data_IF_365863670020
#
_entry.id   IF_365863670020
#
_cell.length_a   1.000
_cell.length_b   1.000
_cell.length_c   1.000
_cell.angle_alpha   90.00
_cell.angle_beta   90.00
_cell.angle_gamma   90.00
#
_symmetry.space_group_name_H-M   'P 1'
#
loop_
_entity.id
_entity.type
_entity.pdbx_description
1 polymer ?
#
# COMPACT_ATOMS: atom_id res chain seq x y z
N UNK A 1 -13.17 15.47 18.63
CA UNK A 1 -12.92 14.24 18.01
C UNK A 1 -13.99 13.49 18.34
N UNK A 2 -14.25 12.57 17.91
CA UNK A 2 -15.07 11.38 18.64
C UNK A 2 -13.88 10.55 19.46
N UNK A 3 -13.94 9.90 20.52
CA UNK A 3 -13.09 9.01 21.51
C UNK A 3 -14.13 8.18 21.32
N UNK A 4 -13.55 6.84 20.41
CA UNK A 4 -14.00 5.89 20.13
C UNK A 4 -13.38 4.97 21.22
N UNK A 5 -14.45 4.04 22.01
CA UNK A 5 -14.01 3.15 22.81
C UNK A 5 -13.44 2.09 22.29
N UNK A 6 -12.25 1.33 23.65
CA UNK A 6 -11.73 0.81 23.13
C UNK A 6 -11.95 -1.15 22.64
N UNK A 7 -13.08 -1.39 22.60
CA UNK A 7 -13.76 -2.26 22.12
C UNK A 7 -13.85 -2.42 20.85
N UNK A 8 -13.99 -1.36 20.02
CA UNK A 8 -14.41 -0.89 18.67
C UNK A 8 -13.38 -1.77 17.84
N UNK A 9 -12.10 -1.77 18.40
CA UNK A 9 -11.25 -2.93 17.40
C UNK A 9 -11.36 -4.67 17.98
N UNK A 10 -11.98 -4.70 18.98
CA UNK A 10 -11.88 -6.06 19.17
C UNK A 10 -12.72 -7.07 17.90
N UNK A 11 -11.92 -7.83 17.86
CA UNK A 11 -12.09 -9.42 16.96
C UNK A 11 -12.08 -8.94 15.23
N UNK A 12 -11.75 -7.64 14.91
CA UNK A 12 -11.37 -7.12 13.85
C UNK A 12 -9.91 -7.51 13.05
N UNK A 13 -9.74 -7.76 11.71
CA UNK A 13 -8.02 -8.41 11.39
C UNK A 13 -7.33 -7.00 11.23
N UNK A 14 -6.88 -6.66 12.03
CA UNK A 14 -5.80 -5.91 12.54
C UNK A 14 -4.92 -5.27 11.43
N UNK A 15 -4.30 -6.57 10.46
CA UNK A 15 -3.66 -6.16 9.07
C UNK A 15 -4.31 -5.86 7.98
N UNK A 16 -5.69 -5.88 8.02
CA UNK A 16 -6.79 -5.30 6.98
C UNK A 16 -6.90 -3.78 7.19
N UNK A 17 -6.86 -3.59 8.70
CA UNK A 17 -7.45 -2.32 9.16
C UNK A 17 -6.12 -1.37 8.38
N UNK A 18 -4.58 -1.87 8.92
CA UNK A 18 -3.86 -1.01 9.09
C UNK A 18 -3.26 -0.89 7.45
N UNK A 19 -3.55 -1.82 6.40
CA UNK A 19 -3.03 -1.80 4.75
C UNK A 19 -3.96 -1.22 4.34
N UNK A 20 -5.56 -1.07 4.52
CA UNK A 20 -6.13 -0.37 4.00
C UNK A 20 -6.67 1.25 4.67
N UNK A 21 -6.29 1.54 6.15
CA UNK A 21 -5.97 2.54 7.01
C UNK A 21 -7.78 2.92 7.19
N UNK A 22 -8.55 1.62 7.80
CA UNK A 22 -9.45 1.87 8.04
C UNK A 22 -9.84 1.59 9.88
N UNK A 23 -9.92 2.70 10.12
CA UNK A 23 -10.39 3.12 11.46
C UNK A 23 -11.62 2.47 12.27
N UNK A 24 -11.70 1.55 13.29
CA UNK A 24 -12.89 1.40 13.86
C UNK A 24 -13.09 2.54 14.95
N UNK A 25 -14.45 2.59 14.45
CA UNK A 25 -15.24 3.59 15.55
C UNK A 25 -15.71 3.30 16.93
N UNK A 26 -16.29 2.07 16.68
CA UNK A 26 -17.38 1.19 17.78
C UNK A 26 -18.01 -0.39 17.37
N UNK A 27 -18.46 -1.09 17.97
CA UNK A 27 -18.53 -2.38 18.36
C UNK A 27 -20.04 -2.26 18.71
N UNK A 28 -20.93 -2.98 18.39
CA UNK A 28 -22.12 -3.07 19.02
C UNK A 28 -22.84 -4.31 18.53
N UNK A 29 -22.18 -5.92 19.29
CA UNK A 29 -22.65 -6.95 18.91
C UNK A 29 -21.79 -7.33 17.98
N UNK A 30 -22.83 -7.72 17.04
CA UNK A 30 -22.12 -7.97 15.35
C UNK A 30 -22.33 -6.87 14.73
N UNK A 31 -22.37 -5.26 15.01
CA UNK A 31 -22.12 -4.24 14.23
C UNK A 31 -20.96 -3.49 14.41
N UNK A 32 -20.34 -3.66 13.77
CA UNK A 32 -18.86 -2.54 13.38
C UNK A 32 -19.03 -1.39 12.62
N UNK A 33 -18.94 0.03 13.20
CA UNK A 33 -18.68 1.25 12.66
C UNK A 33 -17.57 2.03 12.39
N UNK A 34 -17.52 1.89 10.88
CA UNK A 34 -15.57 2.08 10.60
C UNK A 34 -15.47 3.53 10.07
N UNK A 35 -13.92 3.93 9.70
CA UNK A 35 -14.36 5.27 8.68
C UNK A 35 -13.20 4.35 7.85
N UNK A 36 -13.23 4.92 6.54
CA UNK A 36 -12.92 4.47 5.24
C UNK A 36 -12.33 4.94 4.69
N UNK A 37 -11.15 5.10 3.91
CA UNK A 37 -10.76 6.01 2.57
C UNK A 37 -12.03 6.04 1.63
N UNK A 38 -12.01 7.23 1.18
CA UNK A 38 -12.43 7.25 -0.56
C UNK A 38 -12.43 6.01 -1.27
N UNK A 39 -12.79 5.81 -2.05
CA UNK A 39 -12.26 4.19 -2.67
C UNK A 39 -11.88 2.60 -2.32
N UNK A 40 -12.17 2.62 -1.11
CA UNK A 40 -12.21 1.52 -0.54
C UNK A 40 -12.86 0.26 -0.98
N UNK A 41 -12.02 -0.77 -1.60
CA UNK A 41 -13.04 -1.64 -2.46
C UNK A 41 -14.05 -2.59 -1.37
N UNK A 42 -14.68 -3.11 -2.11
CA UNK A 42 -16.26 -3.47 -1.43
C UNK A 42 -15.63 -4.79 -0.42
N UNK A 43 -14.81 -5.66 -1.68
CA UNK A 43 -14.18 -6.73 -0.93
C UNK A 43 -13.47 -6.99 0.26
N UNK A 44 -12.75 -5.56 0.58
CA UNK A 44 -11.78 -5.62 1.41
C UNK A 44 -13.20 -5.01 2.79
N UNK A 45 -14.16 -4.35 2.90
CA UNK A 45 -15.51 -4.68 3.82
C UNK A 45 -15.81 -6.16 3.79
N UNK A 46 -16.30 -6.78 2.81
CA UNK A 46 -16.60 -8.06 2.52
C UNK A 46 -15.68 -8.99 3.78
N UNK A 47 -14.83 -8.83 2.89
CA UNK A 47 -13.39 -9.63 4.15
C UNK A 47 -13.40 -9.20 5.60
N UNK A 48 -13.34 -8.05 6.31
CA UNK A 48 -13.58 -7.39 7.56
C UNK A 48 -14.54 -7.71 8.24
N UNK A 49 -15.61 -7.93 7.14
CA UNK A 49 -17.18 -8.42 8.16
C UNK A 49 -17.01 -9.83 7.92
N UNK A 50 -16.65 -10.78 7.25
CA UNK A 50 -16.12 -11.93 7.56
C UNK A 50 -15.21 -12.38 8.73
N UNK A 51 -14.21 -12.06 8.63
CA UNK A 51 -12.76 -12.28 9.59
C UNK A 51 -13.52 -11.65 11.06
N UNK A 52 -13.78 -10.81 10.91
CA UNK A 52 -14.76 -9.86 12.04
C UNK A 52 -15.91 -10.58 12.82
N UNK A 53 -16.52 -11.21 12.15
CA UNK A 53 -17.97 -11.65 12.44
C UNK A 53 -19.09 -11.02 12.84
N UNK A 54 -19.08 -9.57 11.68
CA UNK A 54 -19.92 -8.42 12.02
C UNK A 54 -20.35 -7.78 10.77
N UNK A 55 -21.65 -7.25 10.26
CA UNK A 55 -21.76 -6.36 9.66
C UNK A 55 -20.68 -4.83 9.89
N UNK A 56 -20.51 -4.49 8.58
CA UNK A 56 -19.59 -3.48 8.83
C UNK A 56 -20.32 -2.24 7.93
N UNK A 57 -20.56 -0.78 8.98
CA UNK A 57 -20.88 0.22 8.59
C UNK A 57 -20.18 1.54 8.53
N UNK A 58 -19.78 1.64 7.06
CA UNK A 58 -18.64 2.56 6.90
C UNK A 58 -19.01 4.38 6.48
N UNK A 59 -18.61 4.88 7.57
CA UNK A 59 -18.43 6.41 7.64
C UNK A 59 -16.92 6.95 6.44
N UNK A 60 -17.20 7.85 5.55
CA UNK A 60 -15.96 8.58 5.11
C UNK A 60 -14.90 9.16 5.86
N UNK A 61 -13.67 9.08 5.54
CA UNK A 61 -12.61 9.79 6.25
C UNK A 61 -11.74 10.26 5.69
N UNK A 62 -10.44 11.24 5.59
CA UNK A 62 -9.56 11.34 4.75
C UNK A 62 -8.09 10.45 5.46
N UNK A 63 -7.75 9.93 4.04
CA UNK A 63 -6.36 9.13 4.30
C UNK A 63 -5.80 9.51 5.76
N UNK A 64 -5.12 10.68 5.59
CA UNK A 64 -4.49 11.82 6.06
C UNK A 64 -4.93 11.38 7.78
N UNK A 65 -6.12 11.57 8.36
CA UNK A 65 -7.10 11.72 9.89
C UNK A 65 -6.92 10.24 10.10
N UNK A 66 -6.99 9.38 9.03
CA UNK A 66 -7.09 7.63 9.24
C UNK A 66 -6.07 7.76 9.85
N UNK A 67 -4.88 7.83 8.99
CA UNK A 67 -3.50 7.32 9.34
C UNK A 67 -2.87 8.17 10.60
N UNK A 68 -3.37 9.61 11.36
CA UNK A 68 -2.80 9.71 12.77
C UNK A 68 -3.36 8.79 13.44
N UNK A 69 -5.00 8.92 13.37
CA UNK A 69 -6.05 8.62 14.65
C UNK A 69 -5.00 6.68 14.65
N UNK A 70 -5.26 5.85 13.26
CA UNK A 70 -4.57 4.55 13.67
C UNK A 70 -2.88 4.59 14.20
N UNK A 71 -2.29 5.85 14.05
CA UNK A 71 -0.86 5.67 14.78
C UNK A 71 -0.76 6.18 16.20
N UNK A 72 -1.58 7.13 16.62
CA UNK A 72 -2.44 7.25 18.00
C UNK A 72 -3.22 6.36 18.91
N UNK A 73 -3.60 5.82 18.11
CA UNK A 73 -4.55 4.46 19.17
C UNK A 73 -4.02 2.98 18.94
N UNK A 74 -3.56 2.72 17.98
CA UNK A 74 -2.53 1.34 17.60
C UNK A 74 -1.14 1.39 17.68
N UNK A 75 -0.42 1.63 18.79
CA UNK A 75 1.19 1.42 18.86
C UNK A 75 1.50 1.38 18.35
N UNK A 76 1.26 -0.39 17.63
CA UNK A 76 1.93 -1.24 16.69
C UNK A 76 2.05 -1.22 15.46
N UNK A 77 0.88 0.24 15.30
CA UNK A 77 0.62 0.57 13.83
C UNK A 77 2.57 1.35 13.18
N UNK A 78 2.59 2.07 13.69
CA UNK A 78 3.59 2.64 13.36
C UNK A 78 4.91 1.77 12.92
N UNK A 79 5.35 0.87 13.95
CA UNK A 79 6.15 -0.24 13.23
C UNK A 79 5.77 -1.04 12.40
N UNK A 80 4.95 -1.75 11.98
CA UNK A 80 4.12 -2.30 11.22
C UNK A 80 4.20 -1.58 10.07
N UNK A 81 4.05 -0.06 9.74
CA UNK A 81 4.22 0.42 8.55
C UNK A 81 5.73 0.75 8.01
N UNK A 82 6.81 0.70 8.96
CA UNK A 82 7.93 0.87 9.12
C UNK A 82 8.74 -0.60 7.99
N UNK A 83 8.29 -1.47 8.67
CA UNK A 83 8.47 -2.83 7.99
C UNK A 83 7.88 -2.89 6.75
N UNK A 84 6.63 -2.62 6.19
CA UNK A 84 5.80 -2.82 5.56
C UNK A 84 6.38 -2.02 4.26
N UNK A 85 7.11 -0.38 4.58
CA UNK A 85 7.82 0.32 3.80
C UNK A 85 9.34 -0.11 3.47
N UNK A 86 10.09 -0.89 4.35
CA UNK A 86 11.49 -1.95 4.11
C UNK A 86 11.50 -2.84 3.35
N UNK A 87 10.12 -3.41 3.29
CA UNK A 87 9.43 -4.82 1.99
C UNK A 87 9.22 -4.21 0.67
N UNK A 88 8.74 -3.07 0.92
CA UNK A 88 8.62 -2.37 -0.54
C UNK A 88 9.85 -1.87 -1.07
N UNK A 89 10.62 -1.22 -0.41
CA UNK A 89 12.31 -0.82 -0.62
C UNK A 89 12.98 -1.65 -1.21
N UNK A 90 13.11 -3.03 -0.61
CA UNK A 90 13.85 -4.09 -0.86
C UNK A 90 13.20 -4.93 -1.96
N UNK A 91 11.91 -5.09 -2.32
CA UNK A 91 11.79 -5.90 -3.41
C UNK A 91 11.65 -4.99 -4.35
N UNK A 92 11.79 -3.46 -4.50
CA UNK A 92 12.07 -2.66 -5.07
C UNK A 92 13.49 -2.77 -6.39
N UNK A 93 14.30 -2.77 -5.37
CA UNK A 93 15.76 -2.94 -5.14
C UNK A 93 16.22 -4.34 -5.74
N UNK A 94 16.10 -5.31 -5.27
CA UNK A 94 15.75 -6.49 -6.13
C UNK A 94 15.53 -6.74 -7.57
N UNK A 95 14.68 -5.79 -7.72
CA UNK A 95 13.94 -5.60 -9.49
C UNK A 95 14.75 -5.24 -10.08
N UNK A 96 15.04 -4.06 -9.56
CA UNK A 96 16.49 -3.02 -10.10
C UNK A 96 17.65 -4.23 -10.43
N UNK A 97 18.07 -4.59 -9.60
CA UNK A 97 19.31 -5.52 -9.77
C UNK A 97 19.44 -7.12 -10.43
N UNK A 98 18.03 -7.74 -10.59
CA UNK A 98 17.98 -8.58 -11.70
C UNK A 98 17.28 -7.67 -12.63
N UNK A 99 17.13 -6.84 -13.10
CA UNK A 99 17.09 -6.43 -14.51
C UNK A 99 18.55 -5.61 -14.91
N UNK A 100 19.32 -5.77 -14.42
CA UNK A 100 21.10 -5.10 -14.38
C UNK A 100 21.67 -6.78 -14.56
N UNK A 101 20.73 -8.12 -14.28
CA UNK A 101 21.75 -9.08 -14.34
C UNK A 101 21.94 -8.86 -16.30
N UNK A 102 22.80 -9.60 -16.70
CA UNK A 102 23.14 -9.75 -18.08
C UNK A 102 22.58 -10.83 -18.66
N UNK A 103 21.89 -11.99 -18.02
CA UNK A 103 21.32 -12.88 -18.98
C UNK A 103 19.80 -13.06 -17.93
N UNK A 104 19.04 -12.12 -19.42
CA UNK A 104 17.51 -12.60 -20.16
C UNK A 104 17.87 -11.64 -21.21
N UNK A 105 18.02 -12.22 -22.23
CA UNK A 105 17.45 -11.96 -23.65
C UNK A 105 15.64 -11.83 -23.57
N UNK A 106 15.31 -10.90 -24.25
CA UNK A 106 13.49 -10.82 -24.55
C UNK A 106 12.92 -9.92 -24.16
N UNK A 107 13.14 -8.65 -23.34
CA UNK A 107 12.76 -7.62 -22.83
C UNK A 107 13.69 -6.76 -22.52
N UNK A 108 14.82 -6.80 -22.54
CA UNK A 108 15.93 -5.75 -22.85
C UNK A 108 16.02 -5.12 -24.42
N UNK A 109 15.59 -5.56 -24.89
CA UNK A 109 15.45 -5.02 -26.78
C UNK A 109 14.97 -3.48 -26.72
N UNK A 110 14.15 -3.38 -26.17
CA UNK A 110 13.34 -1.82 -25.83
C UNK A 110 14.31 -1.05 -25.68
N UNK A 111 15.11 -1.11 -24.52
CA UNK A 111 16.02 -0.29 -23.99
C UNK A 111 17.47 0.03 -24.63
N UNK A 112 17.82 -1.31 -25.28
CA UNK A 112 18.86 -1.56 -26.24
C UNK A 112 19.10 -0.66 -27.59
N UNK A 113 17.58 -1.02 -28.01
CA UNK A 113 17.65 0.29 -28.82
C UNK A 113 17.60 1.47 -29.20
N UNK A 114 17.15 2.32 -27.92
CA UNK A 114 16.76 3.85 -27.56
C UNK A 114 18.39 3.98 -27.56
N UNK A 115 19.48 3.66 -26.68
CA UNK A 115 20.77 3.38 -26.70
C UNK A 115 21.79 3.33 -27.69
N UNK A 116 21.36 2.28 -28.94
CA UNK A 116 22.10 2.03 -29.87
C UNK A 116 21.22 2.88 -30.99
N UNK A 117 20.45 3.64 -30.82
CA UNK A 117 20.54 5.29 -31.18
C UNK A 117 20.88 6.37 -31.22
N UNK A 118 20.98 6.39 -29.76
CA UNK A 118 21.71 7.29 -28.96
C UNK A 118 23.43 7.66 -29.65
N UNK A 119 23.97 6.51 -29.74
CA UNK A 119 25.20 6.34 -29.90
C UNK A 119 25.62 6.48 -31.54
N UNK A 120 24.94 5.90 -32.35
CA UNK A 120 24.74 6.39 -33.64
C UNK A 120 24.40 8.12 -33.96
N UNK A 121 23.58 8.43 -33.64
CA UNK A 121 23.76 10.13 -33.28
C UNK A 121 24.90 10.30 -32.83
N UNK A 122 25.62 10.44 -32.00
CA UNK A 122 26.72 11.02 -30.96
C UNK A 122 27.88 10.97 -32.42
N UNK A 123 28.30 9.63 -32.70
CA UNK A 123 28.99 9.13 -33.35
C UNK A 123 29.04 9.83 -35.04
N UNK A 124 28.04 10.49 -35.60
CA UNK A 124 27.54 11.10 -36.77
C UNK A 124 28.07 12.72 -36.55
N UNK A 125 27.41 12.98 -35.35
CA UNK A 125 27.83 14.53 -34.76
C UNK A 125 29.32 14.26 -34.44
N UNK A 126 30.32 13.50 -34.27
CA UNK A 126 31.56 13.30 -34.37
C UNK A 126 32.29 13.27 -35.39
N UNK A 127 31.97 12.55 -36.29
CA UNK A 127 32.29 12.50 -37.36
C UNK A 127 32.18 13.03 -38.87
N UNK A 128 31.56 14.20 -38.40
CA UNK A 128 30.83 14.93 -39.33
C UNK A 128 31.37 17.08 -39.28
N UNK A 129 32.05 16.69 -38.35
CA UNK A 129 32.91 18.10 -38.23
C UNK A 129 34.18 18.12 -38.88
#
# INVERSE_FOLDING_TARGET
>A
MYEAPKQAAEGLPKELLFRHLIVPLDRFDRIATVVIPILTPFEVLLRIAKEGNCEIYPYIGLISENRKVLAERFPDFAPWREEQDKKRESARKQRTERAESPDKEGTGDWMNLFDSADQKVRKSLRDGG
#
